data_IF_474769189896
#
_entry.id   IF_474769189896
#
_cell.length_a   1.000
_cell.length_b   1.000
_cell.length_c   1.000
_cell.angle_alpha   90.00
_cell.angle_beta   90.00
_cell.angle_gamma   90.00
#
_symmetry.space_group_name_H-M   'P 1'
#
loop_
_entity.id
_entity.type
_entity.pdbx_description
1 polymer ?
#
# COMPACT_ATOMS: atom_id res chain seq x y z
N UNK A 1 63.06 26.82 41.55
CA UNK A 1 61.51 27.60 40.83
C UNK A 1 60.99 26.66 39.84
N UNK A 2 60.64 25.92 39.77
CA UNK A 2 59.87 24.72 39.57
C UNK A 2 58.55 25.41 38.49
N UNK A 3 58.38 25.08 37.56
CA UNK A 3 57.40 25.64 36.32
C UNK A 3 56.44 24.44 36.06
N UNK A 4 55.14 24.47 36.84
CA UNK A 4 54.02 23.48 36.40
C UNK A 4 53.39 23.41 35.46
N UNK A 5 53.26 22.87 34.35
CA UNK A 5 52.60 22.92 33.27
C UNK A 5 51.20 22.10 33.37
N UNK A 6 50.01 23.01 33.71
CA UNK A 6 48.90 22.35 33.56
C UNK A 6 48.30 21.64 32.23
N UNK A 7 48.50 20.73 31.81
CA UNK A 7 47.89 20.21 30.15
C UNK A 7 46.26 20.22 30.53
N UNK A 8 45.76 21.06 30.10
CA UNK A 8 44.20 20.80 29.80
C UNK A 8 43.99 19.86 28.51
N UNK A 9 43.42 18.15 29.17
CA UNK A 9 42.49 17.42 28.14
C UNK A 9 41.23 17.88 27.58
N UNK A 10 41.28 18.70 26.90
CA UNK A 10 39.73 18.34 25.65
C UNK A 10 39.29 17.52 25.95
N UNK A 11 38.22 17.33 26.54
CA UNK A 11 36.98 15.84 26.41
C UNK A 11 36.35 16.48 25.22
N UNK A 12 36.67 16.11 24.15
CA UNK A 12 35.19 16.55 22.99
C UNK A 12 34.54 15.69 22.84
N UNK A 13 33.21 16.30 23.30
CA UNK A 13 31.35 16.16 23.44
C UNK A 13 30.93 15.51 21.77
N UNK A 14 31.53 14.27 21.51
CA UNK A 14 30.85 14.19 20.12
C UNK A 14 29.23 13.59 19.98
N UNK A 15 28.86 15.02 19.94
CA UNK A 15 27.02 14.99 20.02
C UNK A 15 26.80 14.21 18.68
N UNK A 16 26.32 12.92 18.66
CA UNK A 16 26.15 11.91 17.61
C UNK A 16 24.74 12.57 17.20
N UNK A 17 24.39 13.50 16.38
CA UNK A 17 22.96 13.27 15.92
C UNK A 17 22.40 12.35 15.34
N UNK A 18 21.79 11.70 16.27
CA UNK A 18 20.75 10.63 16.29
C UNK A 18 19.84 11.38 15.26
N UNK A 19 19.55 10.97 13.64
CA UNK A 19 18.66 11.41 13.23
C UNK A 19 17.51 10.31 13.07
N UNK A 20 16.64 10.95 13.98
CA UNK A 20 15.18 10.31 14.13
C UNK A 20 14.76 10.22 12.50
N UNK A 21 14.54 8.84 12.07
CA UNK A 21 14.15 8.73 10.34
C UNK A 21 12.43 8.56 11.63
N UNK A 22 11.46 9.76 11.10
CA UNK A 22 10.34 10.09 11.12
C UNK A 22 9.75 8.62 10.36
N UNK A 23 9.29 8.02 10.41
CA UNK A 23 8.20 7.31 9.68
C UNK A 23 7.42 7.83 8.67
N UNK A 24 7.84 7.17 7.61
CA UNK A 24 6.89 7.99 5.88
C UNK A 24 5.27 7.78 5.90
N UNK A 25 4.75 8.42 5.03
CA UNK A 25 3.18 8.21 5.34
C UNK A 25 2.55 6.67 4.93
N UNK A 26 2.10 6.09 5.94
CA UNK A 26 1.50 4.75 5.97
C UNK A 26 0.17 4.53 5.54
N UNK A 27 -0.19 3.36 5.01
CA UNK A 27 -1.49 3.16 4.77
C UNK A 27 -2.09 2.11 5.97
N UNK A 28 -3.21 2.35 6.67
CA UNK A 28 -3.87 1.87 7.62
C UNK A 28 -4.90 0.33 7.35
N UNK A 29 -4.19 -0.43 7.88
CA UNK A 29 -4.86 -1.96 7.04
C UNK A 29 -5.85 -2.43 8.12
N UNK A 30 -6.98 -2.97 7.66
CA UNK A 30 -7.75 -4.19 8.37
C UNK A 30 -7.02 -5.21 8.80
N UNK A 31 -6.90 -5.58 10.46
CA UNK A 31 -6.63 -6.57 10.73
C UNK A 31 -4.56 -6.79 10.90
N UNK A 32 -4.19 -5.57 10.52
CA UNK A 32 -2.67 -5.32 10.12
C UNK A 32 -2.10 -3.93 11.04
N UNK A 33 -0.83 -3.87 11.13
CA UNK A 33 -0.24 -2.91 11.36
C UNK A 33 -0.45 -1.80 10.25
N UNK A 34 -0.65 -0.54 10.63
CA UNK A 34 -0.41 0.70 9.50
C UNK A 34 1.10 -0.14 8.61
N UNK A 35 1.12 -0.21 7.28
CA UNK A 35 2.03 -0.41 6.30
C UNK A 35 2.53 1.15 5.32
N UNK A 36 3.84 1.42 6.11
CA UNK A 36 4.62 2.44 4.55
C UNK A 36 4.06 2.00 3.45
N UNK A 37 4.39 3.48 3.16
CA UNK A 37 3.89 3.39 1.22
C UNK A 37 5.38 2.53 0.91
N UNK A 38 6.68 3.21 1.36
CA UNK A 38 7.80 3.04 0.58
C UNK A 38 8.11 1.20 0.62
N UNK A 39 6.93 0.52 1.72
CA UNK A 39 6.91 -1.06 1.69
C UNK A 39 6.49 -1.76 0.34
N UNK A 40 6.00 -1.00 -0.53
CA UNK A 40 5.44 -1.43 -1.65
C UNK A 40 6.29 -1.00 -3.06
N UNK A 41 7.74 -0.35 -2.69
CA UNK A 41 8.35 -0.20 -3.45
C UNK A 41 8.97 -2.00 -4.04
N UNK A 42 9.61 -1.95 -4.89
CA UNK A 42 10.11 -3.26 -5.49
C UNK A 42 9.24 -3.88 -5.82
N UNK A 43 8.44 -3.87 -5.79
CA UNK A 43 7.15 -4.82 -6.61
C UNK A 43 5.64 -4.50 -6.83
N UNK A 44 5.26 -4.37 -8.28
CA UNK A 44 3.89 -4.43 -8.46
C UNK A 44 2.97 -4.10 -7.10
N UNK A 45 2.07 -3.04 -7.65
CA UNK A 45 0.77 -2.75 -6.34
C UNK A 45 -0.47 -2.48 -7.33
N UNK A 46 -1.59 -3.44 -6.91
CA UNK A 46 -2.50 -3.26 -7.73
C UNK A 46 -3.72 -2.97 -6.86
N UNK A 47 -4.18 -1.16 -6.30
CA UNK A 47 -5.43 -0.57 -5.74
C UNK A 47 -6.41 -1.07 -6.65
N UNK A 48 -7.05 -2.04 -5.92
CA UNK A 48 -8.45 -1.87 -6.38
C UNK A 48 -9.62 -1.51 -5.36
N UNK A 49 -10.79 -0.86 -6.30
CA UNK A 49 -11.59 -0.23 -5.65
C UNK A 49 -12.79 -1.09 -5.63
N UNK A 50 -13.32 -1.34 -5.02
CA UNK A 50 -14.69 -2.39 -4.79
C UNK A 50 -15.75 -2.34 -3.54
N UNK A 51 -17.07 -2.49 -4.09
CA UNK A 51 -17.97 -2.23 -3.28
C UNK A 51 -19.06 -3.53 -2.85
N UNK A 52 -19.71 -3.58 -1.76
CA UNK A 52 -20.75 -4.69 -1.70
C UNK A 52 -21.39 -4.58 -2.56
N UNK A 53 -22.37 -3.69 -2.85
CA UNK A 53 -23.31 -3.85 -3.63
C UNK A 53 -22.95 -3.79 -5.40
N UNK A 54 -21.47 -3.64 -5.75
CA UNK A 54 -20.91 -4.14 -6.77
C UNK A 54 -20.79 -5.00 -7.40
N UNK A 55 -21.94 -5.77 -8.09
CA UNK A 55 -22.10 -6.61 -8.88
C UNK A 55 -20.54 -7.18 -9.55
N UNK A 56 -19.92 -6.68 -10.60
CA UNK A 56 -18.83 -6.59 -11.32
C UNK A 56 -17.91 -6.81 -10.53
N UNK A 57 -17.59 -5.83 -9.36
CA UNK A 57 -16.60 -6.33 -8.25
C UNK A 57 -16.31 -7.66 -7.60
N UNK A 58 -17.87 -8.06 -7.24
CA UNK A 58 -17.81 -9.44 -6.51
C UNK A 58 -17.62 -10.73 -7.31
N UNK A 59 -17.02 -9.96 -8.86
CA UNK A 59 -16.70 -11.45 -9.70
C UNK A 59 -15.55 -11.32 -9.94
N UNK A 60 -14.65 -10.20 -9.99
CA UNK A 60 -13.00 -10.39 -9.85
C UNK A 60 -12.76 -10.63 -8.92
N UNK A 61 -13.18 -10.45 -7.32
CA UNK A 61 -12.24 -10.67 -6.33
C UNK A 61 -11.66 -11.95 -5.89
N UNK A 62 -12.56 -13.73 -6.67
CA UNK A 62 -11.79 -14.87 -6.87
C UNK A 62 -10.38 -14.48 -7.64
N UNK A 63 -10.18 -13.76 -8.43
CA UNK A 63 -9.05 -13.30 -9.65
C UNK A 63 -8.52 -13.00 -8.66
N UNK A 64 -8.76 -11.44 -7.98
CA UNK A 64 -7.54 -10.69 -7.29
C UNK A 64 -7.20 -11.51 -6.30
N UNK A 65 -7.45 -12.53 -5.52
CA UNK A 65 -7.10 -13.30 -4.59
C UNK A 65 -6.10 -14.60 -4.67
N UNK A 66 -6.61 -14.79 -6.22
CA UNK A 66 -5.43 -15.79 -6.78
C UNK A 66 -4.39 -15.29 -6.62
N UNK A 67 -4.27 -13.88 -7.88
CA UNK A 67 -3.89 -13.01 -8.23
C UNK A 67 -2.06 -12.27 -7.26
N UNK A 68 -3.24 -12.23 -6.10
CA UNK A 68 -1.95 -11.39 -4.62
C UNK A 68 -1.48 -12.61 -4.29
N UNK A 69 -2.00 -13.96 -3.96
CA UNK A 69 -1.39 -15.18 -3.85
C UNK A 69 -0.56 -15.61 -4.55
N UNK A 70 -0.18 -15.46 -5.81
CA UNK A 70 0.66 -16.13 -6.43
C UNK A 70 1.91 -15.22 -6.30
N UNK A 71 3.34 -16.05 -6.88
CA UNK A 71 5.01 -15.48 -6.63
C UNK A 71 4.99 -15.01 -7.96
N UNK A 72 3.93 -13.64 -8.64
CA UNK A 72 4.39 -13.18 -9.52
C UNK A 72 4.73 -11.40 -9.51
N UNK A 73 5.18 -11.19 -8.10
CA UNK A 73 5.91 -10.17 -7.84
C UNK A 73 5.11 -8.70 -7.71
N UNK A 74 3.57 -9.19 -7.03
CA UNK A 74 2.34 -7.65 -7.21
C UNK A 74 2.21 -8.38 -5.87
N UNK A 75 1.30 -6.67 -5.82
CA UNK A 75 0.67 -6.92 -4.09
C UNK A 75 -0.72 -6.47 -4.67
N UNK A 76 -2.00 -6.66 -3.92
CA UNK A 76 -3.48 -6.37 -4.34
C UNK A 76 -3.77 -5.51 -3.09
N UNK A 77 -4.31 -4.52 -2.78
CA UNK A 77 -4.63 -3.57 -2.31
C UNK A 77 -5.82 -3.35 -2.30
N UNK A 78 -6.79 -3.94 -1.46
CA UNK A 78 -8.43 -3.35 -1.85
C UNK A 78 -8.50 -2.32 -0.86
N UNK A 79 -9.62 -1.50 -1.85
CA UNK A 79 -10.20 -0.08 -1.09
C UNK A 79 -11.95 -0.02 -1.19
N UNK A 80 -12.53 -0.16 -0.06
CA UNK A 80 -13.99 0.06 -0.27
C UNK A 80 -14.40 1.21 0.00
N UNK A 81 -15.16 1.70 -1.41
CA UNK A 81 -15.62 2.65 -1.67
C UNK A 81 -16.49 3.63 -1.39
N UNK A 82 -17.40 2.69 -0.48
CA UNK A 82 -18.22 3.61 0.79
C UNK A 82 -17.31 4.19 2.04
N UNK A 83 -16.27 3.73 2.35
CA UNK A 83 -15.34 3.91 3.53
C UNK A 83 -16.01 3.43 4.75
N UNK A 84 -16.90 2.14 4.68
CA UNK A 84 -17.39 1.60 5.91
C UNK A 84 -16.44 1.51 6.65
N UNK A 85 -16.73 1.99 7.81
CA UNK A 85 -16.07 1.65 9.42
C UNK A 85 -15.43 -0.08 9.31
N UNK A 86 -14.92 -0.18 10.50
CA UNK A 86 -13.92 -1.73 10.29
C UNK A 86 -14.65 -2.69 10.44
N UNK A 87 -15.74 -2.91 11.16
CA UNK A 87 -16.07 -3.33 11.87
C UNK A 87 -16.93 -4.09 10.41
N UNK A 88 -17.86 -3.29 10.17
CA UNK A 88 -18.42 -3.34 8.72
C UNK A 88 -17.67 -3.95 7.47
N UNK A 89 -16.78 -3.17 7.21
CA UNK A 89 -15.66 -4.12 6.54
C UNK A 89 -15.08 -5.21 6.80
N UNK A 90 -14.71 -5.59 8.06
CA UNK A 90 -14.21 -7.05 8.10
C UNK A 90 -15.52 -8.03 7.75
N UNK A 91 -16.66 -7.91 8.18
CA UNK A 91 -17.99 -8.64 8.25
C UNK A 91 -17.98 -8.78 6.31
N UNK A 92 -18.21 -7.83 5.35
CA UNK A 92 -17.94 -7.94 4.29
C UNK A 92 -16.96 -8.32 3.51
N UNK A 93 -15.41 -7.98 3.74
CA UNK A 93 -14.30 -8.94 3.74
C UNK A 93 -14.58 -10.57 3.88
N UNK A 94 -14.89 -10.90 5.04
CA UNK A 94 -15.64 -12.36 5.46
C UNK A 94 -16.85 -13.37 4.39
N UNK A 95 -17.55 -11.95 4.41
CA UNK A 95 -18.66 -12.43 3.41
C UNK A 95 -18.49 -12.89 2.17
N UNK A 96 -17.66 -11.99 1.72
CA UNK A 96 -16.92 -12.14 0.40
C UNK A 96 -15.75 -13.00 -0.22
N UNK A 97 -15.00 -13.43 1.02
CA UNK A 97 -13.78 -14.35 0.73
C UNK A 97 -12.43 -13.36 0.57
N UNK A 98 -12.95 -12.12 0.92
CA UNK A 98 -11.38 -11.08 0.68
C UNK A 98 -10.20 -11.52 1.32
N UNK A 99 -9.45 -11.63 0.65
CA UNK A 99 -7.90 -12.39 1.51
C UNK A 99 -6.48 -11.45 1.12
N UNK A 100 -6.48 -10.30 0.28
CA UNK A 100 -5.93 -9.60 0.41
C UNK A 100 -5.69 -8.60 1.27
N UNK A 101 -5.52 -7.96 1.53
CA UNK A 101 -4.87 -6.00 2.42
C UNK A 101 -6.20 -5.83 1.98
N UNK A 102 -6.95 -5.20 2.81
CA UNK A 102 -8.19 -3.89 2.83
C UNK A 102 -7.37 -2.40 3.70
N UNK A 103 -7.12 -1.14 2.87
CA UNK A 103 -7.21 -0.16 3.30
C UNK A 103 -8.34 0.24 4.75
N UNK A 104 -8.22 0.97 5.68
CA UNK A 104 -8.98 1.23 6.28
C UNK A 104 -8.85 2.76 5.54
N UNK A 105 -10.28 3.30 5.37
CA UNK A 105 -10.26 4.46 3.99
C UNK A 105 -10.10 4.64 3.53
N UNK A 106 -9.78 5.59 2.62
CA UNK A 106 -9.19 6.18 1.04
C UNK A 106 -7.92 6.67 1.05
N UNK A 107 -6.67 5.72 0.97
CA UNK A 107 -5.70 6.40 0.94
C UNK A 107 -4.90 7.06 -0.99
N UNK A 108 -6.03 7.39 -1.47
CA UNK A 108 -5.99 7.53 -3.01
C UNK A 108 -5.26 9.35 -2.73
N UNK A 109 -5.13 10.26 -1.92
CA UNK A 109 -4.31 11.23 -1.82
C UNK A 109 -3.10 11.05 -1.31
N UNK A 110 -2.44 10.02 -0.69
CA UNK A 110 -1.26 9.56 -0.23
C UNK A 110 -0.70 8.65 -1.39
N UNK A 111 -1.51 8.35 -2.36
CA UNK A 111 -0.95 7.67 -3.64
C UNK A 111 -0.90 8.45 -4.82
N UNK A 112 -0.98 9.37 -4.58
CA UNK A 112 -1.53 11.11 -5.95
C UNK A 112 -1.90 10.60 -6.95
N UNK A 113 -3.42 9.73 -6.50
CA UNK A 113 -4.67 9.45 -6.97
C UNK A 113 -5.61 9.91 -6.30
N UNK A 114 -6.66 10.29 -7.98
CA UNK A 114 -8.18 10.38 -7.20
C UNK A 114 -9.07 9.27 -7.01
N UNK A 115 -10.01 8.93 -5.99
CA UNK A 115 -10.87 7.99 -5.96
C UNK A 115 -11.83 8.17 -7.49
N UNK A 116 -11.84 6.39 -8.31
CA UNK A 116 -12.07 6.00 -9.71
C UNK A 116 -14.22 6.70 -9.15
N UNK A 117 -14.91 7.06 -10.63
CA UNK A 117 -15.85 7.48 -11.25
C UNK A 117 -17.01 5.91 -11.39
N UNK A 118 -15.90 4.83 -11.39
CA UNK A 118 -16.71 3.32 -12.07
C UNK A 118 -16.44 2.66 -10.97
N UNK A 119 -16.78 1.72 -11.06
CA UNK A 119 -16.57 -0.03 -10.29
C UNK A 119 -16.18 -0.83 -10.75
N UNK A 120 -15.64 -1.72 -10.63
CA UNK A 120 -14.54 -1.75 -10.47
C UNK A 120 -13.54 -0.87 -11.27
N UNK A 121 -12.76 -0.61 -10.27
CA UNK A 121 -11.39 0.42 -11.14
C UNK A 121 -9.85 -0.34 -10.11
N UNK A 122 -9.02 -0.73 -11.03
CA UNK A 122 -7.69 -1.27 -10.32
C UNK A 122 -6.89 -0.14 -10.95
N UNK A 123 -6.20 0.57 -10.33
CA UNK A 123 -4.85 1.51 -10.68
C UNK A 123 -3.82 0.49 -10.58
N UNK A 124 -2.72 0.31 -11.28
CA UNK A 124 -1.59 -0.13 -11.07
C UNK A 124 -0.28 0.86 -10.98
N UNK A 125 0.91 0.35 -9.89
CA UNK A 125 1.71 0.85 -10.04
C UNK A 125 3.00 0.38 -10.21
N UNK A 126 3.73 0.47 -10.63
CA UNK A 126 5.16 -0.47 -11.15
C UNK A 126 6.11 -0.32 -9.72
N UNK A 127 6.93 -0.86 -9.73
CA UNK A 127 8.07 -0.96 -8.70
C UNK A 127 8.52 0.12 -8.28
N UNK A 128 8.65 1.56 -9.06
CA UNK A 128 9.40 2.13 -9.00
C UNK A 128 8.30 3.65 -8.05
N UNK A 129 6.75 2.70 -8.11
CA UNK A 129 5.54 3.38 -7.46
C UNK A 129 5.48 4.49 -8.24
N UNK A 130 5.11 4.35 -9.91
CA UNK A 130 4.19 5.16 -10.59
C UNK A 130 3.64 4.48 -11.04
N UNK A 131 2.17 5.36 -11.51
CA UNK A 131 1.23 4.92 -11.73
C UNK A 131 1.00 4.74 -13.02
N UNK A 132 0.74 3.44 -14.18
CA UNK A 132 1.48 2.77 -15.21
C UNK A 132 -0.11 2.79 -15.65
N UNK A 133 -1.43 2.47 -15.10
CA UNK A 133 -2.35 2.39 -16.07
C UNK A 133 -3.47 2.32 -14.71
N UNK A 134 -4.94 2.28 -15.40
CA UNK A 134 -5.89 2.07 -14.34
C UNK A 134 -7.00 0.88 -15.38
N UNK A 135 -7.26 0.28 -14.83
CA UNK A 135 -7.82 -0.62 -15.27
C UNK A 135 -9.74 -0.50 -14.41
N UNK A 136 -10.36 -0.48 -15.95
CA UNK A 136 -12.19 -0.56 -15.55
C UNK A 136 -12.48 -1.16 -16.10
N UNK A 137 -13.78 -1.73 -15.24
CA UNK A 137 -13.99 -3.00 -15.17
C UNK A 137 -13.64 -4.69 -14.26
N UNK A 138 -14.29 -5.60 -14.20
CA UNK A 138 -14.13 -6.18 -13.72
C UNK A 138 -12.47 -7.24 -14.74
N UNK A 139 -11.15 -7.77 -13.40
CA UNK A 139 -10.03 -8.45 -14.26
C UNK A 139 -9.75 -9.99 -13.84
N UNK A 140 -9.32 -10.41 -14.86
CA UNK A 140 -8.88 -11.68 -15.05
C UNK A 140 -7.42 -11.95 -14.61
N UNK A 141 -6.60 -12.75 -14.13
CA UNK A 141 -5.14 -12.93 -14.51
C UNK A 141 -3.91 -12.60 -15.36
N UNK A 142 -4.89 -12.88 -16.47
CA UNK A 142 -4.65 -12.75 -17.59
C UNK A 142 -4.12 -10.96 -18.09
N UNK A 143 -5.16 -10.17 -17.54
CA UNK A 143 -5.02 -8.83 -17.58
C UNK A 143 -4.61 -8.20 -16.84
N UNK A 144 -4.87 -8.67 -15.22
CA UNK A 144 -3.67 -8.07 -14.57
C UNK A 144 -2.29 -8.81 -14.35
N UNK A 145 -2.19 -9.67 -15.10
CA UNK A 145 -0.54 -10.01 -15.97
C UNK A 145 -0.12 -9.15 -16.85
N UNK A 146 -0.98 -8.71 -17.79
CA UNK A 146 -0.62 -7.50 -19.55
C UNK A 146 -0.46 -6.55 -18.55
N UNK A 147 -0.54 -5.91 -17.67
CA UNK A 147 -0.82 -4.43 -17.12
C UNK A 147 0.90 -4.58 -16.58
N UNK A 148 1.84 -5.82 -16.15
CA UNK A 148 3.04 -5.52 -15.63
C UNK A 148 3.61 -5.04 -17.10
N UNK A 149 3.44 -5.63 -18.01
CA UNK A 149 4.10 -5.18 -19.50
C UNK A 149 3.76 -4.04 -20.18
N UNK A 150 2.94 -3.67 -19.85
CA UNK A 150 2.68 -1.90 -20.07
C UNK A 150 3.32 -0.51 -19.92
N UNK A 151 4.66 -0.21 -21.04
CA UNK A 151 5.46 0.88 -20.68
C UNK A 151 4.51 2.37 -20.36
#
# INVERSE_FOLDING_TARGET
MAQVTVRLLGVGLLLGLLSACSPGPSVMLLHEAPRPLDTYRGQWLYVNYWAEWCAPCLEEIPELNAFHRADNGAEVLGINFDQVDSALMAQQAEGLHITFPLALGDPAALLGIQAPQVLPSTYVFDPEGSLVTVLVGPQDEASLLAAQGTP
#
